data_IF_797306761522
#
_entry.id   IF_797306761522
#
_cell.length_a   1.000
_cell.length_b   1.000
_cell.length_c   1.000
_cell.angle_alpha   90.00
_cell.angle_beta   90.00
_cell.angle_gamma   90.00
#
_symmetry.space_group_name_H-M   'P 1'
#
loop_
_entity.id
_entity.type
_entity.pdbx_description
1 polymer ?
#
# COMPACT_ATOMS: atom_id res chain seq x y z
N UNK A 1 0.10 -64.14 19.75
CA UNK A 1 1.02 -62.79 19.02
C UNK A 1 -0.36 -62.82 17.62
N UNK A 2 -1.62 -62.36 18.03
CA UNK A 2 -2.50 -62.27 16.80
C UNK A 2 -1.98 -61.08 16.50
N UNK A 3 -2.44 -60.66 15.12
CA UNK A 3 -2.11 -59.57 14.54
C UNK A 3 -2.95 -58.17 14.47
N UNK A 4 -2.71 -57.38 15.31
CA UNK A 4 -3.51 -56.01 15.50
C UNK A 4 -2.93 -55.20 14.18
N UNK A 5 -3.47 -55.28 13.17
CA UNK A 5 -3.11 -54.19 12.21
C UNK A 5 -4.73 -53.43 12.08
N UNK A 6 -4.34 -53.04 12.63
CA UNK A 6 -5.63 -51.48 12.27
C UNK A 6 -5.74 -51.46 10.52
N UNK A 7 -4.87 -51.47 10.23
CA UNK A 7 -5.03 -51.06 8.84
C UNK A 7 -4.40 -52.06 7.28
N UNK A 8 -5.04 -52.43 6.43
CA UNK A 8 -4.51 -53.17 5.53
C UNK A 8 -3.65 -51.82 3.82
N UNK A 9 -2.38 -52.20 3.53
CA UNK A 9 -2.10 -51.81 2.53
C UNK A 9 -2.28 -52.60 1.09
N UNK A 10 -2.94 -51.68 0.68
CA UNK A 10 -3.92 -51.89 -0.52
C UNK A 10 -3.05 -52.76 -1.68
N UNK A 11 -1.89 -52.13 -1.75
CA UNK A 11 -0.51 -52.79 -2.95
C UNK A 11 1.09 -51.98 -2.27
N UNK A 12 1.41 -53.22 -2.19
CA UNK A 12 3.10 -53.16 -1.80
C UNK A 12 3.80 -52.58 -1.95
N UNK A 13 3.48 -50.97 -2.87
CA UNK A 13 4.58 -50.09 -2.96
C UNK A 13 4.60 -49.16 -1.81
N UNK A 14 5.73 -47.96 -1.37
CA UNK A 14 5.63 -47.17 -0.75
C UNK A 14 4.64 -46.07 -0.89
N UNK A 15 3.73 -45.81 -2.17
CA UNK A 15 3.26 -44.72 -2.00
C UNK A 15 1.03 -45.70 -1.71
N UNK A 16 1.36 -46.66 -1.55
CA UNK A 16 0.26 -47.47 -1.22
C UNK A 16 -1.16 -46.72 -0.68
N UNK A 17 -2.01 -46.04 -0.98
CA UNK A 17 -3.24 -45.98 -0.28
C UNK A 17 -3.91 -47.37 1.01
N UNK A 18 -4.12 -46.36 2.37
CA UNK A 18 -4.08 -47.33 3.33
C UNK A 18 -5.52 -47.65 3.51
N UNK A 19 -6.39 -48.93 3.77
CA UNK A 19 -7.66 -49.33 3.92
C UNK A 19 -7.94 -49.34 4.91
N UNK A 20 -8.96 -48.14 5.93
CA UNK A 20 -9.25 -49.01 7.56
C UNK A 20 -10.38 -50.30 6.84
N UNK A 21 -9.28 -51.14 7.86
CA UNK A 21 -10.14 -52.34 8.32
C UNK A 21 -11.26 -51.84 9.45
N UNK A 22 -12.48 -52.02 8.86
CA UNK A 22 -13.48 -51.39 9.88
C UNK A 22 -13.53 -52.34 10.88
N UNK A 23 -13.28 -52.47 11.57
CA UNK A 23 -13.57 -53.30 12.78
C UNK A 23 -14.28 -52.66 14.17
N UNK A 24 -15.83 -53.17 13.58
CA UNK A 24 -17.05 -52.05 13.99
C UNK A 24 -16.62 -52.18 15.08
N UNK A 25 -16.27 -50.91 15.81
CA UNK A 25 -16.32 -50.64 17.50
C UNK A 25 -17.97 -51.21 18.08
N UNK A 26 -17.85 -52.17 19.06
CA UNK A 26 -18.85 -52.74 19.06
C UNK A 26 -19.80 -51.70 20.20
N UNK A 27 -19.41 -50.33 20.07
CA UNK A 27 -20.10 -49.52 21.12
C UNK A 27 -20.58 -48.37 20.02
N UNK A 28 -21.80 -48.02 20.18
CA UNK A 28 -22.44 -47.24 19.25
C UNK A 28 -21.65 -45.71 20.06
N UNK A 29 -21.46 -44.63 18.73
CA UNK A 29 -20.23 -43.56 19.16
C UNK A 29 -21.55 -43.07 20.15
N UNK A 30 -20.94 -42.25 21.64
CA UNK A 30 -22.08 -41.68 22.23
C UNK A 30 -21.83 -40.02 21.66
N UNK A 31 -22.95 -39.83 20.66
CA UNK A 31 -23.17 -38.54 20.35
C UNK A 31 -23.15 -37.55 21.46
N UNK A 32 -22.18 -36.19 21.16
CA UNK A 32 -21.92 -35.46 21.77
C UNK A 32 -22.71 -33.89 21.39
N UNK A 33 -23.15 -33.28 22.20
CA UNK A 33 -23.62 -31.95 22.14
C UNK A 33 -23.18 -30.58 22.46
N UNK A 34 -23.27 -29.36 21.81
CA UNK A 34 -22.44 -28.45 22.51
C UNK A 34 -23.14 -27.49 23.32
N UNK A 35 -23.17 -27.44 24.51
CA UNK A 35 -24.05 -27.15 25.73
C UNK A 35 -23.80 -25.67 25.78
N UNK A 36 -24.42 -24.87 27.15
CA UNK A 36 -23.97 -23.41 26.87
C UNK A 36 -22.40 -23.00 27.34
N UNK A 37 -22.23 -22.00 26.80
CA UNK A 37 -20.97 -21.38 27.34
C UNK A 37 -19.41 -22.50 27.07
N UNK A 38 -19.14 -23.37 26.33
CA UNK A 38 -18.39 -24.05 26.01
C UNK A 38 -18.11 -25.15 26.42
N UNK A 39 -19.44 -25.44 27.60
CA UNK A 39 -19.41 -26.73 28.04
C UNK A 39 -19.71 -27.62 26.81
N UNK A 40 -19.06 -28.93 27.15
CA UNK A 40 -19.66 -30.46 26.16
C UNK A 40 -20.27 -31.01 26.58
N UNK A 41 -21.36 -31.81 26.03
CA UNK A 41 -22.50 -32.56 27.05
C UNK A 41 -22.74 -33.55 26.30
N UNK A 42 -22.79 -35.15 27.10
CA UNK A 42 -23.05 -36.24 26.44
C UNK A 42 -24.41 -36.26 25.57
N UNK A 43 -24.97 -36.55 24.80
CA UNK A 43 -26.22 -36.45 23.81
C UNK A 43 -27.02 -37.88 24.69
N UNK A 44 -27.57 -38.04 25.93
CA UNK A 44 -27.78 -38.79 26.25
C UNK A 44 -29.39 -38.54 26.33
N UNK A 45 -30.33 -39.84 25.76
CA UNK A 45 -32.04 -39.16 25.74
C UNK A 45 -32.55 -39.72 27.15
N UNK A 46 -31.59 -40.86 28.06
CA UNK A 46 -32.18 -41.43 29.18
C UNK A 46 -31.88 -40.47 30.53
N UNK A 47 -30.52 -39.96 30.58
CA UNK A 47 -30.40 -39.43 32.08
C UNK A 47 -31.02 -37.91 32.10
N UNK A 48 -31.68 -37.85 33.35
CA UNK A 48 -32.23 -36.31 33.11
C UNK A 48 -31.13 -35.27 33.71
N UNK A 49 -29.89 -35.70 33.61
CA UNK A 49 -29.07 -34.29 34.44
C UNK A 49 -28.16 -34.44 33.63
N UNK A 50 -27.47 -32.98 33.18
CA UNK A 50 -26.49 -32.79 32.00
C UNK A 50 -25.79 -32.91 32.60
N UNK A 51 -24.77 -34.44 32.35
CA UNK A 51 -23.40 -34.94 32.33
C UNK A 51 -22.74 -33.92 31.50
N UNK A 52 -21.46 -32.54 31.76
CA UNK A 52 -20.60 -32.04 30.98
C UNK A 52 -19.48 -32.42 31.48
N UNK A 53 -18.59 -32.84 30.09
CA UNK A 53 -17.31 -33.50 29.76
C UNK A 53 -16.31 -32.46 30.36
N UNK A 54 -15.37 -33.02 31.43
CA UNK A 54 -14.29 -31.61 32.49
C UNK A 54 -13.21 -32.28 31.35
N UNK A 55 -12.59 -30.88 31.47
CA UNK A 55 -11.49 -30.83 30.55
C UNK A 55 -10.27 -32.04 30.65
N UNK A 56 -10.20 -32.49 31.50
CA UNK A 56 -9.05 -33.65 32.30
C UNK A 56 -9.50 -34.82 31.75
N UNK A 57 -10.82 -35.33 31.54
CA UNK A 57 -11.51 -36.33 30.81
C UNK A 57 -10.88 -35.91 29.47
N UNK A 58 -11.42 -35.30 29.02
CA UNK A 58 -10.78 -35.07 27.52
C UNK A 58 -9.66 -35.22 26.97
N UNK A 59 -9.03 -34.55 28.14
CA UNK A 59 -7.20 -34.24 28.00
C UNK A 59 -6.75 -36.35 28.08
N UNK A 60 -7.10 -36.80 28.80
CA UNK A 60 -6.80 -38.52 28.89
C UNK A 60 -6.97 -38.53 27.55
N UNK A 61 -8.33 -38.94 26.87
CA UNK A 61 -9.06 -39.06 25.54
C UNK A 61 -7.70 -38.68 25.27
N UNK A 62 -7.14 -37.44 24.40
CA UNK A 62 -6.64 -37.30 23.43
C UNK A 62 -4.79 -37.63 23.35
N UNK A 63 -4.57 -38.02 24.92
CA UNK A 63 -3.09 -38.15 25.31
C UNK A 63 -3.42 -39.96 24.94
N UNK A 64 -4.57 -40.81 24.99
CA UNK A 64 -4.79 -41.82 24.29
C UNK A 64 -4.36 -41.95 22.91
N UNK A 65 -4.61 -41.31 21.71
CA UNK A 65 -4.98 -41.62 20.93
C UNK A 65 -3.47 -41.92 19.85
N UNK A 66 -3.18 -42.73 18.70
CA UNK A 66 -2.20 -43.41 18.77
C UNK A 66 -1.32 -42.17 17.58
N UNK A 67 -0.38 -42.31 17.63
CA UNK A 67 0.59 -41.46 15.97
C UNK A 67 -0.16 -41.70 15.23
N UNK A 68 -0.80 -42.51 14.82
CA UNK A 68 -0.97 -43.07 13.05
C UNK A 68 -2.53 -42.53 12.95
N UNK A 69 -3.39 -42.48 14.58
CA UNK A 69 -4.49 -41.63 14.12
C UNK A 69 -4.98 -40.22 14.45
N UNK A 70 -3.73 -39.53 14.97
CA UNK A 70 -3.25 -38.20 14.76
C UNK A 70 -3.00 -37.27 13.33
N UNK A 71 -2.11 -38.35 12.90
CA UNK A 71 -1.50 -38.31 11.12
C UNK A 71 -3.00 -38.12 10.57
N UNK A 72 -4.11 -39.26 10.86
CA UNK A 72 -4.99 -39.06 9.65
C UNK A 72 -5.99 -38.37 9.55
N UNK A 73 -6.44 -37.75 11.50
CA UNK A 73 -6.55 -36.13 11.42
C UNK A 73 -6.89 -35.29 10.94
N UNK A 74 -4.98 -35.46 10.76
CA UNK A 74 -4.78 -34.14 9.69
C UNK A 74 -4.12 -33.48 10.63
N UNK A 75 -3.41 -34.27 12.07
CA UNK A 75 -2.31 -33.40 12.99
C UNK A 75 -1.29 -33.82 12.69
N UNK A 76 -0.23 -32.93 12.92
CA UNK A 76 1.19 -33.47 13.21
C UNK A 76 1.41 -33.90 14.92
N UNK A 77 2.09 -35.11 14.75
CA UNK A 77 2.69 -35.53 16.14
C UNK A 77 3.44 -35.19 16.70
N UNK A 78 4.58 -34.26 15.89
CA UNK A 78 5.19 -33.36 16.37
C UNK A 78 5.39 -31.51 16.84
N UNK A 79 4.04 -31.29 15.84
CA UNK A 79 4.04 -30.02 15.80
C UNK A 79 2.52 -29.39 16.34
N UNK A 80 1.61 -30.53 16.27
CA UNK A 80 0.16 -30.03 16.64
C UNK A 80 -0.65 -31.23 16.88
N UNK A 81 0.27 -31.94 18.09
CA UNK A 81 -0.78 -33.06 18.78
C UNK A 81 -2.46 -32.20 19.87
N UNK A 82 -3.21 -33.40 19.18
CA UNK A 82 -4.29 -32.88 19.73
C UNK A 82 -4.36 -32.39 21.21
N UNK A 83 -3.83 -33.05 22.47
CA UNK A 83 -3.85 -32.64 23.68
C UNK A 83 -3.31 -31.07 23.68
N UNK A 84 -2.47 -30.62 22.80
CA UNK A 84 -2.03 -29.13 23.24
C UNK A 84 -2.95 -28.53 22.69
N UNK A 85 -4.21 -28.48 22.31
CA UNK A 85 -5.83 -27.70 22.33
C UNK A 85 -5.88 -27.57 23.70
N UNK A 86 -5.38 -28.19 24.90
CA UNK A 86 -6.25 -27.87 26.17
C UNK A 86 -4.48 -27.02 26.76
N UNK A 87 -5.00 -26.55 27.47
CA UNK A 87 -3.95 -25.25 28.32
C UNK A 87 -3.51 -25.63 29.38
N UNK A 88 -1.99 -26.40 29.28
CA UNK A 88 -1.82 -27.17 30.94
C UNK A 88 -0.70 -25.73 31.50
N UNK A 89 0.04 -25.19 30.61
CA UNK A 89 0.65 -24.05 30.82
C UNK A 89 0.21 -22.68 30.37
N UNK A 90 0.22 -22.02 30.23
CA UNK A 90 -0.34 -20.46 29.90
C UNK A 90 1.16 -19.35 29.58
N UNK A 91 1.06 -19.25 28.31
CA UNK A 91 2.41 -18.48 28.06
C UNK A 91 2.02 -17.19 28.36
N UNK A 92 2.68 -16.17 29.33
CA UNK A 92 2.58 -14.45 29.17
C UNK A 92 3.59 -14.43 28.55
N UNK A 93 3.03 -12.88 27.54
CA UNK A 93 3.71 -11.98 27.00
C UNK A 93 4.62 -11.59 27.30
N UNK A 94 5.68 -10.85 27.00
CA UNK A 94 6.85 -10.28 27.47
C UNK A 94 5.91 -8.79 27.07
N UNK A 95 6.67 -7.62 28.28
CA UNK A 95 6.38 -6.15 27.77
C UNK A 95 6.46 -5.54 26.77
N UNK A 96 6.96 -5.79 25.70
CA UNK A 96 6.92 -5.72 24.44
C UNK A 96 5.21 -5.76 23.56
N UNK A 97 4.73 -6.83 24.36
CA UNK A 97 3.56 -6.97 23.47
C UNK A 97 2.34 -6.55 24.33
N UNK A 98 2.23 -5.97 25.62
CA UNK A 98 1.83 -5.44 26.52
C UNK A 98 1.97 -4.20 27.49
N UNK A 99 2.77 -2.84 26.77
CA UNK A 99 3.69 -1.72 27.01
C UNK A 99 2.62 -1.22 27.90
N UNK A 100 3.36 -0.39 28.94
CA UNK A 100 2.60 0.53 29.83
C UNK A 100 2.95 1.81 29.00
N UNK A 101 1.94 2.55 29.53
CA UNK A 101 1.63 4.04 29.27
C UNK A 101 1.70 4.65 30.24
N UNK A 102 2.19 5.90 30.20
CA UNK A 102 3.03 6.95 30.88
C UNK A 102 2.30 7.76 30.46
N UNK A 103 1.20 8.98 30.65
CA UNK A 103 0.40 9.82 30.87
C UNK A 103 1.26 10.48 31.03
N UNK A 104 1.15 12.24 30.56
CA UNK A 104 1.63 13.38 30.85
C UNK A 104 0.96 13.57 32.09
N UNK A 105 1.67 14.11 33.13
CA UNK A 105 1.26 14.51 34.67
C UNK A 105 0.87 13.14 35.35
N UNK A 106 0.67 11.75 35.35
CA UNK A 106 0.59 10.81 35.89
C UNK A 106 2.04 10.09 36.66
N UNK A 107 1.79 10.17 37.86
CA UNK A 107 2.89 9.38 38.50
C UNK A 107 3.10 8.15 38.10
N UNK A 108 1.90 7.00 38.48
CA UNK A 108 1.48 5.92 38.25
C UNK A 108 1.63 5.37 36.50
N UNK A 109 2.10 4.68 36.15
CA UNK A 109 1.94 4.00 34.48
C UNK A 109 0.50 3.31 34.64
N UNK A 110 -0.34 3.88 33.43
CA UNK A 110 -1.26 2.83 33.43
C UNK A 110 -1.28 1.16 32.24
N UNK A 111 -1.60 0.72 32.78
CA UNK A 111 -1.01 -0.79 32.23
C UNK A 111 -2.34 -0.89 31.52
N UNK A 112 -1.52 -2.13 30.35
CA UNK A 112 -2.16 -2.80 29.24
C UNK A 112 -3.05 -3.79 29.75
N UNK A 113 -4.34 -3.60 28.98
CA UNK A 113 -5.74 -4.41 28.74
C UNK A 113 -5.38 -6.01 29.51
N UNK A 114 -4.43 -6.46 28.45
CA UNK A 114 -3.95 -7.50 28.76
C UNK A 114 -3.55 -8.09 29.93
N UNK A 115 -2.54 -7.01 30.25
CA UNK A 115 -2.11 -6.97 31.71
C UNK A 115 -3.21 -7.14 32.96
N UNK A 116 -3.90 -6.34 32.60
CA UNK A 116 -5.21 -6.44 34.03
C UNK A 116 -5.81 -7.84 33.65
N UNK A 117 -5.63 -8.30 32.88
CA UNK A 117 -6.85 -9.81 32.41
C UNK A 117 -5.81 -11.01 33.14
N UNK A 118 -4.26 -10.90 32.52
CA UNK A 118 -3.26 -11.58 33.41
C UNK A 118 -3.31 -12.07 35.10
N UNK A 119 -3.64 -10.66 35.77
CA UNK A 119 -3.46 -10.23 37.04
C UNK A 119 -5.03 -11.44 37.74
N UNK A 120 -5.86 -11.05 36.88
CA UNK A 120 -7.39 -11.90 37.41
C UNK A 120 -6.65 -13.02 37.40
N UNK A 121 -6.52 -13.58 36.28
CA UNK A 121 -6.12 -14.72 35.41
C UNK A 121 -5.14 -15.55 36.68
N UNK A 122 -3.99 -14.93 37.21
CA UNK A 122 -3.11 -15.45 38.36
C UNK A 122 -3.67 -15.68 39.89
N UNK A 123 -4.73 -14.40 39.58
CA UNK A 123 -5.50 -14.40 42.03
C UNK A 123 -6.57 -15.60 41.36
N UNK A 124 -7.48 -15.95 40.26
CA UNK A 124 -8.67 -16.74 40.65
C UNK A 124 -7.39 -18.10 39.93
N UNK A 125 -6.49 -18.29 39.54
CA UNK A 125 -5.57 -19.71 39.50
C UNK A 125 -4.90 -19.91 41.45
N UNK A 126 -4.34 -18.93 41.92
CA UNK A 126 -3.99 -19.00 43.08
C UNK A 126 -5.32 -19.43 44.13
N UNK A 127 -6.54 -18.83 44.02
CA UNK A 127 -7.59 -18.99 44.76
C UNK A 127 -7.72 -20.80 44.83
N UNK A 128 -7.81 -21.05 43.56
CA UNK A 128 -8.23 -22.47 42.79
C UNK A 128 -7.14 -23.64 44.08
N UNK A 129 -5.88 -22.68 44.03
CA UNK A 129 -4.91 -23.98 44.32
C UNK A 129 -5.36 -23.94 45.87
N UNK A 130 -5.60 -22.63 46.37
CA UNK A 130 -6.08 -22.49 47.72
C UNK A 130 -6.77 -23.67 48.09
N UNK A 131 -8.16 -23.27 47.48
CA UNK A 131 -9.43 -24.19 47.79
C UNK A 131 -9.48 -25.55 47.83
N UNK A 132 -7.81 -25.99 46.86
CA UNK A 132 -7.93 -27.38 47.01
C UNK A 132 -6.60 -28.06 47.94
N UNK A 133 -6.23 -27.17 48.92
CA UNK A 133 -5.25 -27.75 49.77
C UNK A 133 -6.32 -27.41 50.88
N UNK A 134 -7.02 -26.64 51.09
CA UNK A 134 -8.11 -26.51 51.91
C UNK A 134 -8.96 -27.15 52.56
N UNK A 135 -9.44 -28.64 51.34
CA UNK A 135 -10.44 -29.33 51.27
C UNK A 135 -11.67 -29.32 50.96
N UNK A 136 -11.95 -28.32 50.49
CA UNK A 136 -13.29 -27.42 50.32
C UNK A 136 -14.14 -28.60 49.43
N UNK A 137 -15.59 -27.25 49.42
CA UNK A 137 -16.73 -28.73 48.38
C UNK A 137 -16.47 -28.45 47.40
N UNK A 138 -16.71 -29.63 46.55
CA UNK A 138 -16.48 -29.86 45.03
C UNK A 138 -17.35 -28.94 44.05
N UNK A 139 -18.48 -28.78 44.91
CA UNK A 139 -19.34 -27.21 44.28
C UNK A 139 -18.32 -25.88 44.03
N UNK A 140 -17.75 -25.32 45.32
CA UNK A 140 -16.83 -24.51 45.13
C UNK A 140 -15.73 -24.47 44.37
N UNK A 141 -14.94 -25.78 44.41
CA UNK A 141 -13.95 -26.27 43.08
C UNK A 141 -14.63 -25.49 41.70
N UNK A 142 -15.96 -26.03 41.54
CA UNK A 142 -16.20 -26.51 39.94
C UNK A 142 -16.71 -24.91 39.70
N UNK A 143 -17.53 -24.14 40.60
CA UNK A 143 -17.45 -23.00 40.42
C UNK A 143 -16.42 -22.22 39.96
N UNK A 144 -15.36 -22.14 40.57
CA UNK A 144 -14.30 -21.47 40.68
C UNK A 144 -13.35 -21.72 39.29
N UNK A 145 -13.27 -23.39 39.05
CA UNK A 145 -13.02 -23.66 37.41
C UNK A 145 -13.49 -23.25 36.38
N UNK A 146 -15.30 -22.74 36.64
CA UNK A 146 -15.94 -22.05 34.95
C UNK A 146 -15.39 -21.01 35.38
N UNK A 147 -15.39 -20.05 36.34
CA UNK A 147 -14.73 -18.59 36.37
C UNK A 147 -13.32 -18.67 36.27
N UNK A 148 -12.09 -19.80 36.07
CA UNK A 148 -11.14 -19.43 35.56
C UNK A 148 -11.23 -19.67 34.04
N UNK A 149 -12.16 -20.60 33.66
CA UNK A 149 -12.05 -20.60 32.31
C UNK A 149 -12.87 -19.39 31.78
N UNK A 150 -13.85 -18.75 32.00
CA UNK A 150 -13.86 -17.39 31.85
C UNK A 150 -13.10 -16.24 31.27
N UNK A 151 -12.07 -16.52 32.81
CA UNK A 151 -11.02 -14.98 32.15
C UNK A 151 -9.92 -15.82 31.46
N UNK A 152 -9.74 -17.32 31.18
CA UNK A 152 -8.63 -17.46 29.82
C UNK A 152 -9.57 -17.43 28.60
N UNK A 153 -10.83 -17.71 28.42
CA UNK A 153 -11.24 -17.32 26.83
C UNK A 153 -11.50 -15.71 26.57
N UNK A 154 -12.08 -15.05 27.91
CA UNK A 154 -12.10 -13.34 27.69
C UNK A 154 -10.71 -12.82 27.08
N UNK A 155 -9.50 -13.65 27.88
CA UNK A 155 -8.03 -13.22 27.55
C UNK A 155 -7.61 -13.48 26.22
N UNK A 156 -8.23 -14.29 25.23
CA UNK A 156 -8.16 -14.33 23.92
C UNK A 156 -9.17 -14.25 23.26
N UNK A 157 -10.56 -14.08 23.85
CA UNK A 157 -11.30 -13.90 22.92
C UNK A 157 -12.90 -12.72 23.50
N UNK A 158 -12.72 -11.79 23.62
CA UNK A 158 -13.89 -10.59 24.31
C UNK A 158 -15.53 -10.57 23.45
N UNK A 159 -15.01 -11.08 22.25
CA UNK A 159 -15.95 -10.54 21.19
C UNK A 159 -17.14 -11.29 21.21
N UNK A 160 -17.28 -12.87 21.44
CA UNK A 160 -18.30 -13.75 21.35
C UNK A 160 -19.47 -13.51 22.25
N UNK A 161 -20.56 -13.80 21.19
CA UNK A 161 -21.60 -13.40 22.02
C UNK A 161 -22.44 -14.10 22.92
N UNK A 162 -21.86 -15.25 22.84
CA UNK A 162 -22.23 -16.69 24.09
C UNK A 162 -21.72 -16.41 25.33
N UNK A 163 -20.92 -15.43 25.70
CA UNK A 163 -20.03 -14.52 26.71
C UNK A 163 -20.30 -13.32 27.34
N UNK A 164 -20.19 -12.73 28.73
CA UNK A 164 -20.23 -11.71 29.22
C UNK A 164 -18.75 -10.90 28.96
N UNK A 165 -19.22 -10.02 28.80
CA UNK A 165 -17.86 -8.94 28.07
C UNK A 165 -17.07 -9.03 28.98
N UNK A 166 -16.04 -9.25 29.13
CA UNK A 166 -15.15 -8.49 30.23
C UNK A 166 -14.84 -6.94 30.00
N UNK A 167 -15.04 -6.19 30.72
CA UNK A 167 -15.07 -4.69 31.35
C UNK A 167 -14.28 -4.32 32.02
N UNK A 168 -13.38 -2.56 31.60
CA UNK A 168 -12.83 -2.27 33.21
C UNK A 168 -13.77 -1.99 33.46
N UNK A 169 -13.19 -1.36 35.16
CA UNK A 169 -13.72 -0.59 35.40
C UNK A 169 -14.89 0.21 34.95
N UNK A 170 -14.55 0.93 34.16
CA UNK A 170 -15.83 2.37 33.77
C UNK A 170 -16.59 1.55 32.51
N UNK A 171 -16.73 0.62 32.48
CA UNK A 171 -17.80 -0.45 31.03
C UNK A 171 -17.12 -0.51 30.21
N UNK A 172 -16.13 -0.20 29.36
CA UNK A 172 -15.38 -0.14 28.48
C UNK A 172 -14.79 -1.39 28.64
N UNK A 173 -15.33 -2.32 27.20
CA UNK A 173 -14.84 -3.34 26.72
C UNK A 173 -13.01 -3.57 27.13
N UNK A 174 -12.33 -4.77 27.35
CA UNK A 174 -11.19 -5.09 27.20
C UNK A 174 -10.71 -5.53 25.95
N UNK A 175 -10.25 -4.77 25.62
CA UNK A 175 -8.83 -5.33 24.32
C UNK A 175 -8.19 -6.10 23.88
N UNK A 176 -8.52 -7.53 23.67
CA UNK A 176 -8.20 -8.61 23.91
C UNK A 176 -7.09 -9.00 22.71
N UNK A 177 -6.49 -10.42 22.67
CA UNK A 177 -5.25 -10.80 21.80
C UNK A 177 -6.32 -10.68 20.45
N UNK A 178 -7.46 -11.41 20.43
CA UNK A 178 -7.90 -11.77 18.95
C UNK A 178 -8.43 -10.33 18.16
N UNK A 179 -9.01 -9.31 19.04
CA UNK A 179 -9.39 -8.19 18.96
C UNK A 179 -7.97 -6.88 18.08
N UNK A 180 -6.91 -7.21 18.52
CA UNK A 180 -6.04 -6.40 18.45
C UNK A 180 -5.41 -7.05 16.98
N UNK A 181 -5.95 -8.22 16.43
CA UNK A 181 -5.45 -8.93 14.77
C UNK A 181 -6.46 -8.79 14.35
N UNK A 182 -7.35 -8.64 14.54
CA UNK A 182 -8.53 -8.33 13.62
C UNK A 182 -8.73 -7.67 13.63
N UNK A 183 -9.63 -7.08 11.85
CA UNK A 183 -10.38 -5.64 11.87
C UNK A 183 -9.55 -4.68 10.99
N UNK A 184 -10.11 -3.15 10.35
CA UNK A 184 -9.25 -2.52 9.57
C UNK A 184 -8.01 -1.92 10.47
N UNK A 185 -8.61 -1.41 11.72
CA UNK A 185 -7.20 -1.34 12.68
C UNK A 185 -6.64 -2.20 13.38
N UNK A 186 -6.60 -3.59 13.00
CA UNK A 186 -5.96 -4.69 13.73
C UNK A 186 -4.92 -4.72 12.98
N UNK A 187 -3.40 -5.52 13.98
CA UNK A 187 -2.22 -5.28 13.65
C UNK A 187 -2.20 -6.25 12.22
N UNK A 188 -3.01 -6.96 11.52
CA UNK A 188 -2.89 -7.54 9.92
C UNK A 188 -2.61 -6.52 9.22
N UNK A 189 -3.56 -6.47 9.54
CA UNK A 189 -4.47 -4.83 8.27
C UNK A 189 -3.69 -3.96 8.40
N UNK A 190 -3.72 -2.79 9.75
CA UNK A 190 -3.41 -1.51 9.98
C UNK A 190 -2.11 -1.37 10.47
N UNK A 191 -1.37 -2.62 10.37
CA UNK A 191 0.51 -2.38 10.50
C UNK A 191 1.68 -3.17 9.93
N UNK A 192 0.95 -4.17 9.40
CA UNK A 192 1.44 -5.19 8.06
C UNK A 192 1.04 -4.64 6.85
N UNK A 193 -0.19 -4.33 6.40
CA UNK A 193 -0.90 -4.17 4.89
C UNK A 193 -0.92 -2.54 4.44
N UNK A 194 -1.31 -2.08 5.44
CA UNK A 194 -1.16 -0.69 5.56
C UNK A 194 0.20 0.02 6.63
N UNK A 195 0.90 0.52 6.34
CA UNK A 195 1.54 1.60 7.60
C UNK A 195 1.98 2.69 6.67
N UNK A 196 2.26 3.69 8.02
CA UNK A 196 2.79 4.93 8.08
C UNK A 196 3.82 4.99 7.59
N UNK A 197 4.09 5.88 6.44
CA UNK A 197 5.73 5.41 5.65
C UNK A 197 6.11 7.01 6.11
N UNK A 198 7.69 6.90 5.95
CA UNK A 198 8.58 7.56 6.03
C UNK A 198 9.11 8.27 4.76
N UNK A 199 9.16 9.63 4.64
CA UNK A 199 10.27 10.61 3.53
C UNK A 199 8.92 10.38 2.84
N UNK A 200 7.83 11.07 2.93
CA UNK A 200 6.39 10.86 2.13
C UNK A 200 5.75 12.33 2.98
N UNK A 201 5.51 13.16 1.81
CA UNK A 201 4.56 14.62 1.75
C UNK A 201 3.08 14.28 1.13
N UNK A 202 2.81 15.43 1.43
CA UNK A 202 1.28 15.54 1.39
C UNK A 202 0.74 16.90 1.48
N UNK A 203 0.24 17.49 -0.12
CA UNK A 203 0.06 19.11 0.13
C UNK A 203 -1.14 18.97 -1.16
N UNK A 204 -1.54 19.88 -1.07
CA UNK A 204 -2.90 20.55 -2.16
C UNK A 204 -2.01 20.52 -3.82
N UNK A 205 -2.84 20.38 -4.71
CA UNK A 205 -2.26 20.15 -6.05
C UNK A 205 -3.07 21.55 -6.73
N UNK A 206 -1.86 21.90 -7.85
CA UNK A 206 -2.37 23.06 -9.03
C UNK A 206 -2.38 22.80 -10.12
N UNK A 207 -2.75 23.56 -11.28
CA UNK A 207 -2.47 23.03 -12.31
C UNK A 207 -1.00 23.91 -12.90
N UNK A 208 -0.51 23.34 -13.75
CA UNK A 208 1.10 24.03 -14.07
C UNK A 208 1.22 23.55 -15.78
N UNK A 209 0.51 24.11 -16.77
CA UNK A 209 0.83 23.77 -18.10
C UNK A 209 2.29 24.05 -18.99
N UNK A 210 3.12 24.80 -17.92
CA UNK A 210 4.54 24.75 -18.65
C UNK A 210 6.10 23.51 -18.26
N UNK A 211 5.11 22.85 -17.44
CA UNK A 211 5.92 21.53 -16.13
C UNK A 211 5.44 20.24 -17.97
N UNK A 212 6.51 19.60 -17.75
CA UNK A 212 6.39 18.18 -18.75
C UNK A 212 5.91 17.52 -17.92
N UNK A 213 4.96 16.57 -18.44
CA UNK A 213 3.91 15.45 -17.87
C UNK A 213 4.57 14.09 -17.11
N UNK A 214 5.98 14.32 -16.98
CA UNK A 214 7.06 13.59 -16.37
C UNK A 214 7.53 14.38 -15.12
N UNK A 215 7.03 15.51 -14.91
CA UNK A 215 7.89 16.23 -14.14
C UNK A 215 6.44 16.39 -12.81
N UNK A 216 6.89 16.53 -11.93
CA UNK A 216 5.89 17.65 -10.61
C UNK A 216 7.12 18.39 -9.60
N UNK A 217 5.54 19.53 -9.63
CA UNK A 217 6.30 20.71 -9.26
C UNK A 217 6.48 20.33 -8.01
N UNK A 218 7.49 20.09 -7.22
CA UNK A 218 7.22 20.53 -5.36
C UNK A 218 8.32 21.17 -4.34
N UNK A 219 7.50 21.99 -3.63
CA UNK A 219 7.80 23.26 -3.14
C UNK A 219 8.82 22.87 -2.27
N UNK A 220 9.81 24.25 -2.21
CA UNK A 220 10.73 24.38 -1.60
C UNK A 220 11.30 24.02 -0.17
N UNK A 221 9.71 24.36 0.15
CA UNK A 221 9.97 24.12 1.66
C UNK A 221 10.09 22.24 2.09
N UNK A 222 8.85 21.92 1.08
CA UNK A 222 9.28 20.05 1.43
C UNK A 222 10.58 19.80 0.69
N UNK A 223 11.13 20.22 0.13
CA UNK A 223 12.40 19.77 -0.25
C UNK A 223 13.01 20.03 0.56
N UNK A 224 13.40 20.11 1.30
CA UNK A 224 14.33 20.67 2.75
C UNK A 224 14.00 19.56 3.58
N UNK A 225 13.21 19.50 3.53
CA UNK A 225 12.37 18.07 4.62
C UNK A 225 12.69 16.98 4.13
N UNK A 226 12.53 16.20 3.09
CA UNK A 226 12.58 15.16 2.50
C UNK A 226 13.66 14.65 1.52
N UNK A 227 14.67 13.60 2.18
CA UNK A 227 15.56 13.67 2.11
C UNK A 227 16.06 12.70 0.98
N UNK A 228 17.32 12.55 0.79
CA UNK A 228 17.40 10.81 -0.15
C UNK A 228 19.05 10.55 0.35
N UNK A 229 19.10 9.74 0.43
CA UNK A 229 20.66 9.20 0.98
C UNK A 229 21.57 8.60 -0.14
N UNK A 230 22.60 9.56 -0.26
CA UNK A 230 23.62 9.27 -1.10
C UNK A 230 24.99 9.07 -0.84
N UNK A 231 25.13 7.75 -1.21
CA UNK A 231 26.90 7.15 -0.91
C UNK A 231 27.78 7.99 -1.56
N UNK A 232 28.40 8.63 -0.29
CA UNK A 232 30.01 9.06 -0.73
C UNK A 232 30.92 8.19 -1.58
N UNK A 233 30.84 8.49 -2.68
CA UNK A 233 32.01 7.68 -3.86
C UNK A 233 33.13 8.83 -4.13
N UNK A 234 34.24 8.24 -5.12
CA UNK A 234 35.14 9.13 -5.34
C UNK A 234 34.93 9.95 -6.68
N UNK A 235 34.02 9.74 -7.01
CA UNK A 235 32.77 10.60 -8.22
C UNK A 235 31.82 12.00 -8.00
N UNK A 236 31.94 11.64 -6.56
CA UNK A 236 30.66 12.69 -6.31
C UNK A 236 31.02 13.19 -4.92
N UNK A 237 32.20 12.89 -4.05
CA UNK A 237 32.83 13.44 -2.95
C UNK A 237 32.63 14.84 -2.77
N UNK A 238 33.84 15.57 -3.87
CA UNK A 238 33.44 16.96 -4.17
C UNK A 238 32.07 17.74 -4.35
N UNK A 239 31.52 17.33 -5.21
CA UNK A 239 29.87 17.80 -4.68
C UNK A 239 29.15 17.91 -3.98
N UNK A 240 29.29 16.28 -3.17
CA UNK A 240 28.31 15.65 -1.59
C UNK A 240 29.30 16.96 -0.47
N UNK A 241 30.58 16.77 -0.46
CA UNK A 241 31.00 18.23 0.41
C UNK A 241 30.77 19.45 0.06
N UNK A 242 30.27 19.54 -1.12
CA UNK A 242 30.26 21.34 -1.23
C UNK A 242 28.09 21.24 -0.83
N UNK A 243 27.25 20.10 -0.80
CA UNK A 243 25.91 20.69 -0.16
C UNK A 243 26.20 20.26 1.11
N UNK A 244 26.96 19.00 1.65
CA UNK A 244 26.66 19.51 2.93
C UNK A 244 27.66 21.14 4.13
N UNK A 245 28.34 21.69 3.00
CA UNK A 245 29.05 22.68 3.35
C UNK A 245 27.57 24.04 2.95
N UNK A 246 26.87 23.80 2.53
CA UNK A 246 25.43 24.67 2.40
C UNK A 246 24.38 24.68 3.56
N UNK A 247 24.67 23.13 4.04
CA UNK A 247 23.92 23.06 5.33
C UNK A 247 22.67 22.42 5.55
N UNK A 248 21.47 23.02 6.41
CA UNK A 248 20.37 22.52 6.81
C UNK A 248 19.19 23.56 6.07
N UNK A 249 19.60 24.43 5.98
CA UNK A 249 19.00 25.63 5.50
C UNK A 249 18.43 26.21 4.08
N UNK A 250 19.70 26.21 3.64
CA UNK A 250 19.47 26.33 2.20
C UNK A 250 19.18 25.39 1.23
N UNK A 251 18.56 25.93 0.47
CA UNK A 251 18.00 24.78 -0.64
C UNK A 251 18.85 23.89 -1.53
N UNK A 252 19.39 22.62 -1.76
CA UNK A 252 19.87 21.97 -2.09
C UNK A 252 21.52 21.42 -1.30
N UNK A 253 20.99 21.65 0.43
CA UNK A 253 21.78 21.06 1.33
C UNK A 253 21.69 19.85 1.67
N UNK A 254 22.14 19.51 2.86
CA UNK A 254 21.72 18.46 3.84
C UNK A 254 21.06 18.35 4.87
N UNK A 255 20.74 17.12 5.68
CA UNK A 255 20.18 17.40 7.01
C UNK A 255 21.15 16.19 7.82
N UNK A 256 21.47 15.50 7.47
CA UNK A 256 22.28 14.26 8.09
C UNK A 256 23.26 13.87 7.08
N UNK A 257 24.63 13.37 7.78
CA UNK A 257 25.53 12.73 7.80
C UNK A 257 26.23 11.39 8.43
N UNK A 258 25.97 10.44 8.29
CA UNK A 258 26.05 9.36 8.85
C UNK A 258 27.98 8.87 8.16
N UNK A 259 28.43 8.07 9.20
CA UNK A 259 30.08 7.69 9.27
C UNK A 259 29.68 6.18 9.05
N UNK A 260 30.50 5.47 8.55
CA UNK A 260 31.02 4.29 7.73
C UNK A 260 30.67 3.04 9.48
N UNK A 261 30.72 3.85 10.70
CA UNK A 261 30.36 3.71 12.01
C UNK A 261 28.90 3.62 12.35
N UNK A 262 28.62 4.18 11.41
CA UNK A 262 26.90 4.27 11.60
C UNK A 262 26.26 5.65 12.74
N UNK A 263 27.29 6.60 12.94
CA UNK A 263 27.46 7.56 13.80
C UNK A 263 26.19 8.35 12.78
N UNK A 264 25.01 8.84 12.87
CA UNK A 264 24.27 10.32 12.60
C UNK A 264 24.80 11.20 13.38
N UNK A 265 25.07 12.32 12.53
CA UNK A 265 25.64 13.68 12.46
C UNK A 265 24.34 14.30 12.27
N UNK A 266 23.96 15.08 12.85
CA UNK A 266 22.92 16.12 12.55
C UNK A 266 23.40 17.50 12.32
N UNK A 267 23.35 17.99 10.91
CA UNK A 267 23.77 19.40 10.23
C UNK A 267 23.16 20.25 10.81
N UNK A 268 22.11 20.41 11.42
CA UNK A 268 21.20 21.52 11.90
C UNK A 268 22.06 21.89 13.64
N UNK A 269 22.64 21.12 14.09
CA UNK A 269 23.28 21.56 15.39
C UNK A 269 24.64 21.64 15.22
N UNK A 270 25.28 21.27 14.29
CA UNK A 270 26.57 21.17 13.54
C UNK A 270 27.18 23.26 13.71
N UNK A 271 27.71 23.48 14.70
CA UNK A 271 28.06 24.91 14.40
C UNK A 271 29.49 25.29 13.40
N UNK A 272 30.42 24.04 12.97
CA UNK A 272 31.29 24.33 12.35
C UNK A 272 31.47 23.07 11.32
N UNK A 273 30.47 23.56 9.79
CA UNK A 273 30.35 22.48 9.00
C UNK A 273 31.71 22.27 8.14
N UNK A 274 32.49 23.02 8.34
CA UNK A 274 33.93 22.89 7.65
C UNK A 274 35.18 21.81 8.13
N UNK A 275 34.82 21.02 9.52
CA UNK A 275 35.23 20.03 9.96
C UNK A 275 34.96 18.66 9.64
N UNK A 276 33.80 18.76 8.70
CA UNK A 276 32.97 17.43 8.17
C UNK A 276 33.44 16.69 6.79
N UNK A 277 35.09 16.02 7.18
CA UNK A 277 36.10 15.32 6.56
C UNK A 277 34.78 14.07 5.56
N UNK A 278 34.30 14.28 4.72
CA UNK A 278 34.08 12.89 3.57
C UNK A 278 34.67 12.37 3.39
N UNK A 279 34.64 10.72 3.42
CA UNK A 279 35.35 9.73 3.14
C UNK A 279 34.03 9.03 2.55
N UNK A 280 34.97 7.92 1.30
CA UNK A 280 33.89 7.40 0.62
C UNK A 280 33.53 6.13 1.29
N UNK A 281 32.18 5.79 1.42
CA UNK A 281 31.55 4.90 2.27
C UNK A 281 30.52 5.66 3.24
N UNK A 282 30.59 6.84 3.49
CA UNK A 282 29.61 7.69 3.80
C UNK A 282 28.56 7.82 3.52
N UNK A 283 27.40 8.30 4.27
CA UNK A 283 26.29 8.54 3.64
C UNK A 283 25.92 10.20 4.07
N UNK A 284 25.00 10.51 2.84
CA UNK A 284 25.22 12.30 2.85
C UNK A 284 23.10 11.80 2.90
N UNK A 285 22.15 12.82 3.73
CA UNK A 285 21.23 12.76 3.12
C UNK A 285 20.72 14.03 3.12
N UNK A 286 21.30 13.93 1.79
CA UNK A 286 20.86 15.14 1.38
C UNK A 286 19.45 15.63 0.34
N UNK A 287 18.41 17.07 0.44
CA UNK A 287 17.46 17.43 0.25
C UNK A 287 17.41 16.87 -1.20
N UNK A 288 15.90 17.04 -1.77
CA UNK A 288 15.92 16.68 -3.13
C UNK A 288 15.86 17.85 -4.08
N UNK A 289 16.33 17.45 -5.20
CA UNK A 289 16.33 18.55 -6.13
C UNK A 289 15.83 18.25 -7.42
N UNK A 290 15.85 19.11 -8.04
CA UNK A 290 15.48 18.76 -9.68
C UNK A 290 15.87 17.60 -10.13
N UNK A 291 15.13 17.47 -11.23
CA UNK A 291 14.98 16.08 -11.24
C UNK A 291 15.23 14.22 -10.96
N UNK A 292 15.38 14.74 -9.62
CA UNK A 292 15.49 12.76 -8.79
C UNK A 292 14.00 13.02 -8.82
N UNK A 293 13.77 11.77 -8.20
CA UNK A 293 12.81 10.36 -9.38
C UNK A 293 12.08 10.38 -7.45
N UNK A 294 10.75 11.03 -7.99
CA UNK A 294 9.31 10.70 -7.02
C UNK A 294 8.13 10.05 -7.53
N UNK A 295 7.53 9.20 -6.32
CA UNK A 295 6.55 8.88 -6.85
C UNK A 295 5.13 9.28 -6.35
N UNK A 296 4.05 9.58 -6.96
CA UNK A 296 3.12 10.49 -7.04
C UNK A 296 1.80 9.67 -7.03
N UNK A 297 1.29 9.76 -5.77
CA UNK A 297 -0.34 8.85 -5.37
C UNK A 297 -1.57 9.96 -5.52
N UNK A 298 -2.39 9.33 -5.68
CA UNK A 298 -3.77 10.25 -5.12
C UNK A 298 -4.66 8.93 -4.83
N UNK A 299 -5.61 9.03 -3.74
CA UNK A 299 -5.70 8.46 -2.62
C UNK A 299 -7.76 8.38 -3.21
N UNK A 300 -8.26 7.72 -3.99
CA UNK A 300 -8.00 6.30 -3.74
C UNK A 300 -7.05 5.82 -4.48
N UNK A 301 -5.88 4.69 -4.35
CA UNK A 301 -6.11 4.10 -5.75
C UNK A 301 -6.02 3.12 -6.08
N UNK A 302 -7.16 3.28 -7.17
CA UNK A 302 -7.75 2.20 -7.52
C UNK A 302 -7.27 1.19 -8.98
N UNK A 303 -6.06 2.11 -9.34
CA UNK A 303 -5.56 2.18 -10.91
C UNK A 303 -4.01 1.84 -10.72
N UNK A 304 -3.43 1.17 -11.25
CA UNK A 304 -1.73 0.80 -11.29
C UNK A 304 -1.68 2.63 -11.60
N UNK A 305 -2.43 3.25 -12.47
CA UNK A 305 -1.50 4.52 -13.15
C UNK A 305 -2.35 5.93 -12.06
N UNK A 306 -2.82 5.42 -11.01
CA UNK A 306 -3.10 6.38 -9.43
C UNK A 306 -1.83 6.33 -8.94
N UNK A 307 -0.69 5.85 -9.32
CA UNK A 307 0.40 6.04 -8.84
C UNK A 307 1.67 5.69 -9.81
N UNK A 308 2.36 6.80 -10.19
CA UNK A 308 3.41 6.96 -10.78
C UNK A 308 4.30 7.41 -10.58
N UNK A 309 5.71 7.46 -11.52
CA UNK A 309 6.35 7.96 -11.34
C UNK A 309 7.19 9.27 -11.62
N UNK A 310 7.77 9.93 -11.38
CA UNK A 310 7.82 11.93 -11.92
C UNK A 310 8.85 12.25 -11.32
N UNK A 311 9.60 13.21 -12.28
CA UNK A 311 10.50 14.24 -11.57
C UNK A 311 10.35 15.13 -11.44
N UNK A 312 11.06 15.30 -9.56
CA UNK A 312 10.68 16.67 -9.35
C UNK A 312 11.33 17.60 -9.46
N UNK A 313 10.53 18.86 -9.45
CA UNK A 313 10.90 20.29 -10.26
C UNK A 313 10.81 21.23 -8.81
N UNK A 314 11.92 21.64 -8.38
CA UNK A 314 12.03 22.53 -6.71
C UNK A 314 11.03 24.03 -7.65
N UNK A 315 10.02 23.85 -6.86
CA UNK A 315 8.94 25.19 -7.30
C UNK A 315 8.47 26.28 -6.29
N UNK A 316 8.50 27.26 -6.40
CA UNK A 316 7.98 28.21 -5.00
C UNK A 316 6.76 27.90 -4.71
N UNK A 317 6.27 28.53 -3.81
CA UNK A 317 5.05 28.51 -3.20
C UNK A 317 4.48 26.90 -2.64
N UNK A 318 3.34 26.66 -1.61
CA UNK A 318 3.50 25.12 -1.10
C UNK A 318 2.62 24.40 -1.59
N UNK A 319 1.79 24.27 -2.61
CA UNK A 319 0.84 23.42 -3.73
C UNK A 319 1.93 22.41 -4.33
N UNK A 320 1.46 21.17 -4.52
CA UNK A 320 2.24 20.48 -5.68
C UNK A 320 2.17 20.72 -6.86
N UNK A 321 2.70 20.61 -8.05
CA UNK A 321 2.33 21.46 -9.62
C UNK A 321 1.99 20.04 -10.67
N UNK A 322 0.97 19.79 -11.10
CA UNK A 322 1.06 18.88 -12.12
C UNK A 322 0.31 18.85 -13.35
N UNK A 323 0.99 18.12 -14.15
CA UNK A 323 0.85 18.96 -15.93
C UNK A 323 -1.18 18.74 -16.46
N UNK A 324 -1.80 19.50 -16.57
CA UNK A 324 -3.08 19.05 -16.96
C UNK A 324 -3.56 17.73 -17.22
N UNK A 325 -2.90 17.22 -18.72
CA UNK A 325 -2.69 16.04 -19.08
C UNK A 325 -2.77 14.37 -18.25
N UNK A 326 -2.37 14.75 -16.75
CA UNK A 326 -1.94 13.87 -15.78
C UNK A 326 -2.96 13.89 -14.91
N UNK A 327 -3.66 15.12 -14.91
CA UNK A 327 -5.23 15.05 -14.11
C UNK A 327 -6.34 13.26 -14.02
N UNK A 328 -6.26 13.05 -15.52
CA UNK A 328 -7.29 11.79 -16.16
C UNK A 328 -6.91 10.43 -15.25
N UNK A 329 -5.22 9.97 -15.43
CA UNK A 329 -4.94 8.95 -14.71
C UNK A 329 -5.08 9.26 -13.31
N UNK A 330 -5.33 10.28 -12.57
CA UNK A 330 -5.09 10.05 -11.16
C UNK A 330 -6.64 10.59 -10.48
N UNK A 331 -7.45 10.69 -11.38
CA UNK A 331 -8.87 10.90 -11.61
C UNK A 331 -8.84 12.44 -10.50
N UNK A 332 -7.86 13.09 -10.72
CA UNK A 332 -7.90 14.39 -9.90
C UNK A 332 -8.09 15.80 -10.42
N UNK A 333 -8.73 16.54 -9.94
CA UNK A 333 -9.16 17.75 -9.89
C UNK A 333 -8.74 19.15 -9.00
N UNK A 334 -8.64 20.15 -9.44
CA UNK A 334 -8.03 21.57 -8.43
C UNK A 334 -8.91 22.21 -7.22
N UNK A 335 -9.94 21.90 -7.24
CA UNK A 335 -11.06 22.09 -6.27
C UNK A 335 -10.59 22.28 -4.85
N UNK A 336 -9.84 21.56 -4.28
CA UNK A 336 -8.89 21.32 -3.21
C UNK A 336 -8.18 20.42 -2.75
N UNK A 337 -8.18 18.96 -3.76
CA UNK A 337 -7.47 18.09 -4.14
C UNK A 337 -6.33 18.04 -3.16
N UNK A 338 -5.38 16.61 -2.79
CA UNK A 338 -4.47 16.56 -1.92
C UNK A 338 -4.21 15.39 -2.26
N UNK A 339 -2.45 15.24 -2.97
CA UNK A 339 -2.36 14.50 -3.15
C UNK A 339 -0.46 14.07 -2.35
N UNK A 340 -0.15 12.72 -2.75
CA UNK A 340 0.58 12.21 -1.46
C UNK A 340 2.22 11.91 -2.78
N UNK A 341 3.35 12.84 -2.09
CA UNK A 341 4.62 12.05 -2.73
C UNK A 341 5.36 10.95 -1.71
N UNK A 342 6.12 10.14 -2.83
CA UNK A 342 6.85 9.76 -1.59
C UNK A 342 8.52 9.39 -2.47
N UNK A 343 9.50 9.24 -1.89
CA UNK A 343 11.01 9.61 -2.45
C UNK A 343 11.31 8.08 -1.60
N UNK A 344 11.80 7.49 -3.24
CA UNK A 344 12.70 6.31 -3.29
C UNK A 344 13.82 6.64 -2.16
N UNK A 345 14.18 5.71 -1.10
CA UNK A 345 15.50 5.97 -0.88
C UNK A 345 16.81 4.89 -1.30
N UNK A 346 16.67 3.98 -2.00
CA UNK A 346 17.60 2.92 -2.54
C UNK A 346 17.77 3.86 -3.87
N UNK A 347 19.23 2.91 -4.46
CA UNK A 347 18.98 3.20 -6.10
C UNK A 347 18.02 2.33 -7.14
N UNK A 348 17.84 1.50 -6.04
CA UNK A 348 17.68 0.32 -7.01
C UNK A 348 16.08 0.79 -7.19
N UNK A 349 15.46 1.09 -5.93
CA UNK A 349 14.13 1.89 -6.02
C UNK A 349 13.46 2.98 -7.23
N UNK A 350 14.80 3.47 -7.15
CA UNK A 350 15.10 4.73 -8.17
C UNK A 350 14.85 3.79 -9.64
N UNK A 351 15.27 3.27 -9.94
CA UNK A 351 15.79 2.69 -10.88
C UNK A 351 14.34 1.91 -11.12
N UNK A 352 13.77 1.17 -10.61
CA UNK A 352 12.44 0.61 -10.92
C UNK A 352 11.42 1.31 -11.00
N UNK A 353 11.11 3.00 -10.43
CA UNK A 353 10.33 3.98 -10.80
C UNK A 353 10.63 4.11 -11.59
N UNK A 354 12.42 4.90 -12.16
CA UNK A 354 12.43 4.86 -13.75
C UNK A 354 11.95 4.35 -14.77
N UNK A 355 12.59 3.05 -14.76
CA UNK A 355 12.07 2.20 -15.54
C UNK A 355 10.71 1.33 -15.50
N UNK A 356 9.94 0.93 -14.90
CA UNK A 356 8.41 0.70 -14.77
C UNK A 356 7.46 1.73 -14.89
N UNK A 357 7.96 3.01 -13.32
CA UNK A 357 6.38 3.45 -13.34
C UNK A 357 6.78 4.80 -13.45
N UNK A 358 7.63 5.25 -14.69
CA UNK A 358 7.47 6.66 -15.02
C UNK A 358 6.14 6.86 -15.77
N UNK A 359 6.08 8.11 -15.94
CA UNK A 359 4.72 8.49 -16.31
C UNK A 359 4.88 8.18 -17.95
N UNK A 360 5.53 8.59 -18.88
CA UNK A 360 6.11 8.49 -20.05
C UNK A 360 5.76 7.01 -20.51
N UNK A 361 6.16 5.55 -19.29
CA UNK A 361 5.76 4.43 -19.97
C UNK A 361 4.12 4.05 -19.22
N UNK A 362 3.18 4.67 -18.77
CA UNK A 362 2.06 4.29 -18.20
C UNK A 362 0.86 5.12 -19.07
N UNK A 363 1.83 6.26 -20.43
CA UNK A 363 0.56 6.46 -21.14
C UNK A 363 -0.45 5.90 -21.70
N UNK A 364 -0.26 4.90 -22.14
CA UNK A 364 -0.92 3.36 -22.76
C UNK A 364 -1.30 2.73 -21.25
N UNK A 365 -2.36 2.26 -21.74
CA UNK A 365 -3.04 1.56 -20.84
C UNK A 365 -3.44 -0.01 -20.87
N UNK A 366 -2.59 -0.90 -19.96
CA UNK A 366 -3.56 -2.29 -20.58
C UNK A 366 -4.60 -2.95 -20.23
N UNK A 367 -5.46 -2.04 -19.49
CA UNK A 367 -6.61 -2.71 -19.60
C UNK A 367 -7.62 -2.63 -20.35
N UNK A 368 -7.17 -1.53 -21.46
CA UNK A 368 -7.77 -1.11 -22.84
C UNK A 368 -7.38 -1.00 -23.92
N UNK A 369 -6.18 -1.21 -23.82
CA UNK A 369 -5.20 -0.94 -24.76
C UNK A 369 -5.34 0.67 -25.19
N UNK A 370 -5.38 1.60 -24.97
CA UNK A 370 -5.94 2.71 -25.11
C UNK A 370 -4.73 3.85 -23.93
N UNK A 371 -4.26 5.05 -24.74
CA UNK A 371 -3.91 6.18 -24.07
C UNK A 371 -4.92 6.57 -22.80
N UNK A 372 -4.53 6.83 -21.97
CA UNK A 372 -5.18 7.27 -20.71
C UNK A 372 -4.54 8.83 -20.38
N UNK A 373 -3.60 8.79 -20.93
CA UNK A 373 -3.09 10.37 -20.98
C UNK A 373 -3.54 10.66 -22.14
N UNK A 374 -3.69 12.02 -22.31
CA UNK A 374 -4.55 13.02 -23.47
C UNK A 374 -4.77 14.51 -23.41
N UNK A 375 -4.57 15.22 -24.18
CA UNK A 375 -5.02 16.67 -24.21
C UNK A 375 -6.19 16.53 -23.63
N UNK A 376 -6.44 17.46 -22.49
CA UNK A 376 -7.41 17.92 -22.05
C UNK A 376 -8.19 19.71 -21.98
N UNK A 377 -9.46 19.56 -21.62
CA UNK A 377 -9.62 21.02 -21.62
C UNK A 377 -9.56 22.15 -22.30
N UNK A 378 -8.78 23.47 -22.24
CA UNK A 378 -8.02 24.30 -22.88
C UNK A 378 -7.22 23.56 -24.10
N UNK A 379 -6.49 22.68 -23.37
CA UNK A 379 -5.20 22.52 -24.75
C UNK A 379 -6.56 21.83 -25.94
N UNK A 380 -7.05 20.86 -25.73
CA UNK A 380 -7.97 20.16 -26.63
C UNK A 380 -8.84 20.91 -27.37
N UNK A 381 -9.47 22.54 -26.37
CA UNK A 381 -10.40 23.10 -27.02
C UNK A 381 -9.73 23.65 -28.16
N UNK A 382 -8.28 24.70 -27.78
CA UNK A 382 -7.06 24.95 -28.41
C UNK A 382 -7.15 24.21 -29.93
N UNK A 383 -6.87 23.33 -29.73
CA UNK A 383 -6.59 22.15 -30.99
C UNK A 383 -7.20 21.97 -31.75
N UNK A 384 -8.94 21.81 -31.44
CA UNK A 384 -9.75 22.42 -32.29
C UNK A 384 -10.13 23.84 -33.01
N UNK A 385 -9.99 24.90 -32.59
CA UNK A 385 -10.09 26.10 -32.69
C UNK A 385 -9.10 26.31 -33.93
N UNK A 386 -6.96 26.21 -33.25
CA UNK A 386 -6.52 26.03 -34.32
C UNK A 386 -6.15 24.82 -35.18
N UNK A 387 -7.07 23.92 -35.48
CA UNK A 387 -7.14 23.23 -36.83
C UNK A 387 -8.82 23.52 -37.97
N UNK A 388 -9.01 24.52 -37.41
CA UNK A 388 -10.37 24.70 -38.77
C UNK A 388 -9.59 25.86 -40.00
N UNK A 389 -10.09 25.51 -40.62
CA UNK A 389 -10.07 25.93 -42.08
C UNK A 389 -10.04 27.16 -42.10
N UNK A 390 -10.93 28.06 -41.55
CA UNK A 390 -10.83 29.29 -41.24
C UNK A 390 -9.70 30.07 -41.05
N UNK A 391 -9.09 29.38 -39.50
CA UNK A 391 -7.55 30.23 -38.71
C UNK A 391 -6.71 30.21 -39.58
N UNK A 392 -6.10 31.66 -39.94
CA UNK A 392 -4.97 31.71 -39.82
C UNK A 392 -4.15 32.88 -39.39
N UNK A 393 -2.75 32.89 -39.66
CA UNK A 393 -1.96 32.92 -38.75
C UNK A 393 -0.85 34.07 -39.42
N UNK A 394 -0.92 35.10 -38.86
CA UNK A 394 0.69 36.02 -39.12
C UNK A 394 1.75 35.50 -39.13
N UNK A 395 2.51 35.97 -39.41
CA UNK A 395 4.02 35.84 -38.95
C UNK A 395 4.66 36.02 -37.72
N UNK A 396 4.53 37.15 -37.38
CA UNK A 396 4.50 37.21 -36.26
C UNK A 396 4.19 36.45 -35.04
N UNK A 397 2.91 35.85 -35.23
CA UNK A 397 1.88 34.95 -34.65
C UNK A 397 2.61 33.17 -34.34
N UNK A 398 2.99 33.16 -35.48
CA UNK A 398 3.80 31.73 -35.70
C UNK A 398 4.86 31.74 -35.24
N UNK A 399 5.78 32.61 -35.14
CA UNK A 399 7.19 33.07 -34.74
C UNK A 399 7.07 32.62 -33.49
N UNK A 400 6.34 33.28 -32.76
CA UNK A 400 6.00 33.30 -30.84
C UNK A 400 5.57 32.18 -30.91
N UNK A 401 4.47 31.62 -31.44
CA UNK A 401 4.04 30.17 -30.79
C UNK A 401 5.36 28.91 -31.89
N UNK A 402 6.57 29.17 -32.69
CA UNK A 402 7.78 28.66 -32.63
C UNK A 402 8.92 28.80 -31.57
N UNK A 403 8.47 29.57 -30.49
CA UNK A 403 9.50 30.08 -29.34
C UNK A 403 9.56 29.00 -28.42
N UNK A 404 8.15 27.94 -28.52
CA UNK A 404 7.45 26.73 -27.87
C UNK A 404 7.87 26.01 -27.97
N UNK A 405 8.79 25.62 -28.86
CA UNK A 405 8.80 24.48 -29.68
C UNK A 405 10.20 23.92 -29.15
N UNK A 406 10.87 22.76 -28.53
CA UNK A 406 11.59 22.64 -27.91
C UNK A 406 13.16 22.51 -29.01
N UNK A 407 14.07 23.14 -28.86
CA UNK A 407 14.67 23.75 -30.06
C UNK A 407 15.63 22.72 -30.66
N UNK A 408 14.93 21.78 -31.54
CA UNK A 408 15.32 20.97 -32.79
C UNK A 408 15.95 21.71 -33.74
N UNK A 409 17.26 21.59 -34.32
CA UNK A 409 18.25 22.18 -35.11
C UNK A 409 17.72 22.25 -36.53
N UNK A 410 16.27 21.41 -36.40
CA UNK A 410 15.75 21.63 -38.29
C UNK A 410 14.42 21.93 -38.81
N UNK A 411 13.65 22.92 -37.08
CA UNK A 411 12.75 23.54 -37.03
C UNK A 411 13.03 24.38 -37.87
N UNK A 412 12.31 24.63 -39.39
CA UNK A 412 12.33 25.64 -40.65
C UNK A 412 10.86 26.13 -40.35
N UNK A 413 10.66 27.22 -40.45
CA UNK A 413 9.98 27.89 -40.65
C UNK A 413 9.14 27.66 -41.84
N UNK A 414 8.13 26.60 -42.38
CA UNK A 414 7.56 26.30 -43.80
C UNK A 414 6.92 27.68 -44.15
N UNK A 415 6.66 27.44 -45.54
CA UNK A 415 6.53 28.08 -46.55
C UNK A 415 4.63 28.41 -46.07
N UNK A 416 4.27 30.00 -46.46
CA UNK A 416 3.10 30.23 -45.95
C UNK A 416 2.07 29.45 -47.02
N UNK A 417 1.22 28.95 -46.63
CA UNK A 417 0.01 28.65 -47.33
C UNK A 417 -0.66 29.46 -48.41
N UNK A 418 -0.98 31.24 -47.94
CA UNK A 418 -1.38 32.43 -48.57
C UNK A 418 -0.07 33.26 -48.94
N UNK A 419 0.38 33.24 -50.08
CA UNK A 419 1.27 34.37 -50.44
C UNK A 419 0.96 35.51 -50.37
N UNK A 420 0.10 36.34 -51.24
CA UNK A 420 -0.55 37.29 -51.57
C UNK A 420 -2.52 36.91 -50.96
N UNK A 421 -3.01 38.62 -50.83
CA UNK A 421 -2.15 39.60 -50.91
C UNK A 421 -1.11 39.89 -49.68
N UNK A 422 -1.34 39.05 -48.23
CA UNK A 422 -0.71 38.97 -47.12
C UNK A 422 -0.59 37.54 -47.08
N UNK A 423 1.32 37.43 -46.55
CA UNK A 423 1.62 35.82 -46.07
C UNK A 423 0.27 35.26 -45.02
N UNK A 424 0.16 33.93 -45.17
CA UNK A 424 -0.69 33.43 -43.52
C UNK A 424 -0.36 32.41 -43.87
N UNK A 425 -0.37 31.83 -42.87
CA UNK A 425 0.02 30.02 -42.34
C UNK A 425 -1.40 29.49 -41.43
N UNK A 426 -1.60 28.67 -41.78
CA UNK A 426 -3.24 27.57 -41.94
C UNK A 426 -2.51 27.17 -40.17
N UNK A 427 -3.84 27.33 -39.26
CA UNK A 427 -3.37 26.91 -38.10
C UNK A 427 -2.90 25.07 -38.16
N UNK A 428 -3.57 24.41 -39.34
CA UNK A 428 -3.15 23.14 -39.63
C UNK A 428 -2.17 22.68 -39.75
N UNK A 429 -1.07 24.04 -40.32
CA UNK A 429 0.30 23.85 -40.98
C UNK A 429 0.96 24.12 -39.53
N UNK A 430 0.45 25.18 -39.00
CA UNK A 430 1.27 25.58 -37.63
C UNK A 430 1.03 24.32 -36.93
N UNK A 431 0.33 23.42 -36.28
CA UNK A 431 -0.07 22.22 -35.66
C UNK A 431 1.35 20.92 -36.19
N UNK A 432 1.36 21.27 -37.65
CA UNK A 432 2.13 20.21 -38.54
C UNK A 432 3.64 20.24 -37.75
N UNK A 433 3.94 21.15 -36.86
CA UNK A 433 4.88 21.33 -36.13
C UNK A 433 5.64 21.05 -35.29
N UNK A 434 4.31 20.92 -34.52
CA UNK A 434 4.17 19.96 -33.21
C UNK A 434 4.21 18.55 -33.48
N UNK A 435 4.10 18.20 -34.17
CA UNK A 435 3.47 16.52 -34.92
C UNK A 435 5.08 15.95 -35.08
N UNK A 436 5.69 14.76 -34.56
CA UNK A 436 6.44 13.85 -35.17
C UNK A 436 5.87 13.25 -36.24
N UNK A 437 6.98 12.86 -36.93
CA UNK A 437 6.88 11.94 -38.14
C UNK A 437 5.99 10.86 -38.09
N UNK A 438 4.62 11.14 -37.68
CA UNK A 438 3.43 9.99 -37.93
C UNK A 438 2.45 9.73 -39.26
N UNK A 439 1.94 8.68 -39.87
CA UNK A 439 0.53 8.63 -40.15
C UNK A 439 -0.70 8.23 -39.68
N UNK A 440 -1.91 9.17 -39.83
CA UNK A 440 -2.90 8.99 -39.25
C UNK A 440 -4.09 9.18 -39.95
N UNK A 441 -5.00 8.20 -40.06
CA UNK A 441 -6.49 8.74 -40.69
C UNK A 441 -7.16 8.46 -40.08
N UNK A 442 -8.30 9.43 -39.52
CA UNK A 442 -9.50 8.88 -39.03
C UNK A 442 -10.56 9.91 -38.54
N UNK A 443 -11.39 9.73 -38.50
CA UNK A 443 -13.01 10.74 -38.73
C UNK A 443 -12.95 11.22 -37.08
N UNK A 444 -13.02 12.99 -37.40
CA UNK A 444 -13.75 13.74 -36.42
C UNK A 444 -15.24 13.54 -35.51
N UNK A 445 -15.42 13.97 -34.53
CA UNK A 445 -17.00 14.02 -34.11
C UNK A 445 -17.79 14.69 -34.93
N UNK A 446 -18.93 14.11 -35.29
CA UNK A 446 -19.89 14.63 -36.03
C UNK A 446 -19.24 14.69 -37.58
N UNK A 447 -18.64 13.78 -37.93
CA UNK A 447 -18.84 13.18 -39.28
C UNK A 447 -19.84 12.44 -39.53
N UNK A 448 -20.35 12.77 -40.43
CA UNK A 448 -21.74 11.94 -41.38
C UNK A 448 -21.39 11.27 -42.04
N UNK A 449 -22.86 10.04 -42.25
CA UNK A 449 -22.20 8.82 -43.18
C UNK A 449 -22.05 9.11 -44.24
N UNK A 450 -21.96 10.35 -45.18
CA UNK A 450 -22.00 10.47 -46.23
C UNK A 450 -20.62 11.23 -46.38
N UNK A 451 -20.10 11.81 -45.25
CA UNK A 451 -18.51 12.29 -45.16
C UNK A 451 -17.50 11.15 -45.18
N UNK A 452 -17.60 10.00 -44.68
CA UNK A 452 -17.28 8.60 -44.66
C UNK A 452 -16.65 8.73 -45.66
N UNK A 453 -17.83 8.72 -46.46
CA UNK A 453 -17.51 7.81 -48.05
C UNK A 453 -16.71 8.71 -49.00
N UNK A 454 -16.10 10.26 -48.60
CA UNK A 454 -15.66 10.62 -49.09
C UNK A 454 -13.85 11.12 -48.86
N UNK A 455 -13.48 11.27 -49.31
CA UNK A 455 -11.40 11.65 -49.37
C UNK A 455 -11.47 13.29 -48.77
N UNK A 456 -12.57 14.01 -49.37
CA UNK A 456 -12.42 15.49 -48.62
C UNK A 456 -13.92 15.62 -48.20
N UNK A 457 -13.88 15.50 -47.16
CA UNK A 457 -15.26 16.13 -46.70
C UNK A 457 -15.40 17.53 -46.70
N UNK A 458 -16.77 18.08 -47.33
CA UNK A 458 -17.09 19.37 -46.95
C UNK A 458 -16.65 20.09 -45.79
N UNK A 459 -17.10 19.83 -44.61
CA UNK A 459 -17.18 20.19 -43.10
C UNK A 459 -16.00 19.39 -42.37
N UNK A 460 -14.46 19.29 -43.43
CA UNK A 460 -13.72 19.09 -42.90
C UNK A 460 -13.15 17.85 -41.53
N UNK A 461 -14.90 16.92 -41.75
CA UNK A 461 -14.27 15.69 -40.76
C UNK A 461 -13.36 14.78 -41.09
N UNK A 462 -12.67 15.26 -41.72
CA UNK A 462 -11.73 13.69 -41.98
C UNK A 462 -9.65 13.70 -41.59
N UNK A 463 -9.51 13.26 -40.82
CA UNK A 463 -8.36 13.74 -39.57
C UNK A 463 -7.38 13.04 -40.60
N UNK A 464 -6.48 13.53 -41.57
CA UNK A 464 -5.52 13.06 -42.18
C UNK A 464 -4.16 13.46 -42.29
N UNK A 465 -2.61 12.86 -41.19
CA UNK A 465 -2.01 13.32 -40.74
C UNK A 465 -0.98 12.25 -42.07
N UNK A 466 -0.14 13.10 -42.55
CA UNK A 466 1.29 12.08 -43.48
C UNK A 466 2.62 13.11 -43.25
N UNK A 467 3.19 12.15 -43.00
CA UNK A 467 4.49 12.49 -42.26
C UNK A 467 5.00 13.82 -41.43
N UNK A 468 3.88 13.37 -40.61
CA UNK A 468 3.82 14.06 -39.53
C UNK A 468 3.33 15.61 -40.30
N UNK A 469 2.94 15.73 -41.16
CA UNK A 469 2.03 17.20 -41.88
C UNK A 469 0.09 16.95 -41.67
N UNK A 470 -0.40 17.54 -40.85
CA UNK A 470 -2.21 17.15 -40.82
C UNK A 470 -2.56 18.53 -42.26
N UNK A 471 -2.92 17.44 -42.86
CA UNK A 471 -3.44 17.82 -44.55
C UNK A 471 -4.34 18.23 -44.23
N UNK A 472 -5.58 17.41 -43.19
CA UNK A 472 -6.94 17.65 -43.13
C UNK A 472 -8.13 17.10 -42.09
N UNK A 473 -8.54 18.01 -41.31
CA UNK A 473 -9.30 17.26 -40.67
C UNK A 473 -9.62 18.43 -39.40
N UNK A 474 -10.41 18.42 -38.79
CA UNK A 474 -10.99 18.96 -37.32
C UNK A 474 -10.17 18.04 -36.50
N UNK A 475 -9.41 18.36 -35.27
CA UNK A 475 -8.57 17.85 -34.59
C UNK A 475 -9.85 18.07 -33.35
N UNK A 476 -10.52 16.72 -32.75
CA UNK A 476 -10.95 16.68 -31.16
C UNK A 476 -10.70 15.41 -30.79
N UNK A 477 -11.92 15.47 -29.73
CA UNK A 477 -11.57 14.19 -28.12
C UNK A 477 -11.06 12.95 -29.10
N UNK A 478 -11.90 12.78 -30.65
CA UNK A 478 -11.64 11.33 -30.81
C UNK A 478 -10.38 11.62 -31.82
N UNK A 479 -9.59 12.23 -32.19
CA UNK A 479 -7.84 13.06 -32.84
C UNK A 479 -7.15 12.50 -31.86
#
# INVERSE_FOLDING_TARGET
VADERFWEIVNGDAISEHRRMKVPCKSKPVAIEQGQDFLIKYKDTSKTEEDYLSAEYVLRIFENISDQDVRLMGFNVKRSHPKWMILKVLPVPPLAVRPQVVSPGQSVPSQDDITHKLVDIIKINNNLIALRNDSSTDTAMNDTRKLLQYHITTYFINDKPSILRATTKNGRPLKVISQRLKGKEGHLRGHLSGKRDDFSARSVISPDPSISIDQVGVPEDLAKILTFPEIVTTTNQKWLESIVMKGHDDIGGANYVTNDHGTKTDLAFCNDLSTIALSPGYIVDRHIRDNDIVIFNRQPSLHKMSMMGHRALLMPARTFRLNLCDTTPYNADFDGDEMNLHVPQSQAARAEVRHIMAVPKQIISPQANRPVIGLVQDALLGCRLLSKRDTFLTRNQVMNLMMWLPTNKDTILPPPCILKPVQLWSGKQVFSLFLPKINYDHFSNGASDDDKKSWMPANDTRVIIRDGHLLAGLLDKTS
#
